data_IF_852324469361
#
_entry.id   IF_852324469361
#
_cell.length_a   1.000
_cell.length_b   1.000
_cell.length_c   1.000
_cell.angle_alpha   90.00
_cell.angle_beta   90.00
_cell.angle_gamma   90.00
#
_symmetry.space_group_name_H-M   'P 1'
#
loop_
_entity.id
_entity.type
_entity.pdbx_description
1 polymer ?
#
# COMPACT_ATOMS: atom_id res chain seq x y z
N UNK A 1 -24.21 -0.96 -30.60
CA UNK A 1 -22.83 -1.00 -31.39
C UNK A 1 -21.80 -0.43 -30.71
N UNK A 2 -20.99 -0.95 -30.12
CA UNK A 2 -19.46 -0.20 -29.41
C UNK A 2 -18.34 -0.23 -30.67
N UNK A 3 -18.43 1.62 -30.86
CA UNK A 3 -17.61 1.81 -31.97
C UNK A 3 -16.11 1.38 -31.55
N UNK A 4 -15.86 0.21 -32.44
CA UNK A 4 -14.31 -0.19 -33.04
C UNK A 4 -13.36 1.32 -33.22
N UNK A 5 -13.19 2.11 -32.42
CA UNK A 5 -12.78 3.51 -32.82
C UNK A 5 -11.53 3.90 -32.31
N UNK A 6 -10.65 2.65 -31.25
CA UNK A 6 -9.21 2.68 -30.95
C UNK A 6 -8.59 1.43 -30.78
N UNK A 7 -8.38 1.02 -32.06
CA UNK A 7 -6.91 0.30 -32.33
C UNK A 7 -5.75 1.60 -32.67
N UNK A 8 -4.82 1.29 -32.15
CA UNK A 8 -3.94 2.17 -32.23
C UNK A 8 -2.96 2.65 -30.84
N UNK A 9 -2.93 1.20 -29.68
CA UNK A 9 -1.79 1.25 -28.93
C UNK A 9 -1.64 0.39 -28.38
N UNK A 10 -0.36 -0.53 -28.51
CA UNK A 10 -0.30 -1.83 -27.95
C UNK A 10 0.73 -1.60 -26.41
N UNK A 11 0.03 -0.42 -26.20
CA UNK A 11 0.58 0.28 -24.80
C UNK A 11 -0.71 0.89 -23.65
N UNK A 12 -1.89 0.21 -23.59
CA UNK A 12 -2.92 0.99 -22.55
C UNK A 12 -3.05 0.09 -21.79
N UNK A 13 -2.91 0.76 -20.93
CA UNK A 13 -3.07 -0.21 -19.09
C UNK A 13 -4.28 -0.56 -19.80
N UNK A 14 -5.07 -1.60 -19.01
CA UNK A 14 -6.41 -2.37 -19.31
C UNK A 14 -6.65 -2.55 -17.62
N UNK A 15 -7.86 -1.62 -17.86
CA UNK A 15 -8.11 -2.72 -16.15
C UNK A 15 -9.68 -2.82 -16.09
N UNK A 16 -10.11 -3.63 -15.02
CA UNK A 16 -11.49 -3.77 -15.07
C UNK A 16 -11.84 -4.17 -13.08
N UNK A 17 -13.01 -4.26 -13.21
CA UNK A 17 -13.41 -4.90 -11.88
C UNK A 17 -15.55 -5.30 -11.59
N UNK A 18 -15.53 -6.06 -11.26
CA UNK A 18 -16.28 -6.70 -10.64
C UNK A 18 -17.14 -6.75 -9.75
N UNK A 19 -18.25 -6.49 -8.66
CA UNK A 19 -18.42 -6.99 -7.68
C UNK A 19 -19.69 -8.00 -7.56
N UNK A 20 -19.59 -8.86 -7.24
CA UNK A 20 -20.59 -10.46 -7.56
C UNK A 20 -20.28 -10.96 -6.22
N UNK A 21 -21.21 -12.45 -5.71
CA UNK A 21 -21.31 -12.84 -4.94
C UNK A 21 -20.77 -13.55 -4.71
N UNK A 22 -19.73 -14.48 -3.79
CA UNK A 22 -19.31 -15.15 -3.37
C UNK A 22 -19.98 -16.30 -2.97
N UNK A 23 -19.67 -17.68 -2.87
CA UNK A 23 -20.91 -18.68 -1.84
C UNK A 23 -19.57 -19.93 -1.38
N UNK A 24 -19.33 -19.17 -0.03
CA UNK A 24 -18.47 -20.30 0.89
C UNK A 24 -18.87 -21.34 1.82
N UNK A 25 -18.93 -22.49 1.33
CA UNK A 25 -19.54 -23.90 1.76
C UNK A 25 -18.72 -23.88 3.37
N UNK A 26 -19.01 -23.82 4.08
CA UNK A 26 -18.56 -24.31 5.66
C UNK A 26 -18.39 -25.88 5.74
N UNK A 27 -18.67 -26.66 5.19
CA UNK A 27 -18.61 -28.06 4.74
C UNK A 27 -18.50 -29.26 3.67
N UNK A 28 -18.03 -30.14 3.23
CA UNK A 28 -18.37 -30.38 2.09
C UNK A 28 -19.38 -32.33 2.34
N UNK A 29 -20.21 -32.86 2.22
CA UNK A 29 -21.19 -32.42 1.20
C UNK A 29 -21.83 -31.26 1.69
N UNK A 30 -22.60 -30.20 1.15
CA UNK A 30 -23.23 -29.25 2.10
C UNK A 30 -24.51 -29.83 2.58
N UNK A 31 -24.73 -29.67 4.04
CA UNK A 31 -25.73 -29.68 4.67
C UNK A 31 -26.66 -28.37 4.87
N UNK A 32 -26.05 -26.98 4.78
CA UNK A 32 -26.86 -26.10 4.88
C UNK A 32 -26.56 -24.86 3.99
N UNK A 33 -27.05 -23.79 3.73
CA UNK A 33 -26.50 -22.60 2.90
C UNK A 33 -24.98 -22.50 3.19
N UNK A 34 -24.28 -21.92 1.91
CA UNK A 34 -23.29 -21.42 2.10
C UNK A 34 -23.55 -20.29 2.73
N UNK A 35 -22.01 -19.50 3.01
CA UNK A 35 -22.07 -18.16 3.26
C UNK A 35 -21.94 -17.69 2.35
N UNK A 36 -22.68 -16.67 2.06
CA UNK A 36 -23.00 -15.59 0.82
C UNK A 36 -22.42 -14.36 1.07
N UNK A 37 -21.40 -14.16 0.35
CA UNK A 37 -20.67 -12.46 0.65
C UNK A 37 -20.16 -12.05 -0.51
N UNK A 38 -19.95 -10.71 -0.57
CA UNK A 38 -19.92 -9.84 -1.51
C UNK A 38 -18.39 -9.41 -1.82
N UNK A 39 -18.04 -9.58 -3.17
CA UNK A 39 -16.44 -9.33 -2.95
C UNK A 39 -16.63 -8.39 -4.17
N UNK A 40 -15.53 -7.59 -4.05
CA UNK A 40 -14.85 -6.30 -5.22
C UNK A 40 -13.63 -7.07 -5.56
N UNK A 41 -13.69 -7.28 -7.15
CA UNK A 41 -11.99 -7.98 -7.84
C UNK A 41 -11.86 -6.98 -8.63
N UNK A 42 -11.03 -6.54 -8.69
CA UNK A 42 -9.62 -5.98 -9.43
C UNK A 42 -9.03 -6.74 -10.29
N UNK A 43 -8.78 -6.19 -11.82
CA UNK A 43 -7.66 -6.87 -12.51
C UNK A 43 -7.34 -5.37 -13.29
N UNK A 44 -5.82 -5.78 -13.46
CA UNK A 44 -4.91 -4.56 -14.09
C UNK A 44 -4.28 -5.25 -14.62
N UNK A 45 -3.99 -5.36 -16.70
CA UNK A 45 -3.03 -5.84 -17.15
C UNK A 45 -2.26 -4.46 -18.07
N UNK A 46 -1.27 -5.02 -18.88
CA UNK A 46 -0.62 -4.22 -19.73
C UNK A 46 0.73 -3.14 -18.52
N UNK A 47 1.31 -2.04 -19.05
CA UNK A 47 2.46 -1.20 -18.78
C UNK A 47 1.61 -0.91 -17.32
N UNK A 48 1.54 -2.04 -16.49
CA UNK A 48 1.32 -2.10 -15.18
C UNK A 48 2.11 -2.79 -13.91
N UNK A 49 1.92 -2.13 -12.76
CA UNK A 49 2.88 -2.99 -12.07
C UNK A 49 2.19 -2.78 -10.46
N UNK A 50 2.44 -3.85 -9.55
CA UNK A 50 1.94 -3.90 -8.17
C UNK A 50 1.46 -2.77 -7.66
N UNK A 51 2.13 -1.66 -7.83
CA UNK A 51 2.11 -0.66 -7.43
C UNK A 51 0.85 0.46 -7.57
N UNK A 52 0.60 0.39 -9.17
CA UNK A 52 -0.47 1.25 -9.31
C UNK A 52 -1.72 0.37 -8.66
N UNK A 53 -1.88 -0.72 -8.96
CA UNK A 53 -3.26 -1.71 -8.62
C UNK A 53 -3.15 -1.49 -6.78
N UNK A 54 -2.17 -1.08 -6.14
CA UNK A 54 -1.93 -0.66 -4.67
C UNK A 54 -2.60 0.58 -4.31
N UNK A 55 -1.84 1.40 -5.47
CA UNK A 55 -2.36 3.12 -5.40
C UNK A 55 -3.57 3.19 -5.56
N UNK A 56 -4.61 2.39 -6.52
CA UNK A 56 -5.99 2.36 -7.03
C UNK A 56 -6.76 1.78 -5.46
N UNK A 57 -6.22 0.87 -4.79
CA UNK A 57 -6.93 0.32 -3.49
C UNK A 57 -6.78 1.29 -2.34
N UNK A 58 -5.39 1.92 -2.48
CA UNK A 58 -5.07 3.07 -1.33
C UNK A 58 -5.81 4.26 -1.44
N UNK A 59 -6.45 4.46 -2.38
CA UNK A 59 -7.33 5.53 -2.88
C UNK A 59 -9.02 5.30 -2.43
N UNK A 60 -9.25 4.15 -3.21
CA UNK A 60 -10.13 3.38 -2.53
C UNK A 60 -10.59 3.69 -1.35
N UNK A 61 -10.00 3.39 0.03
CA UNK A 61 -10.00 2.75 1.02
C UNK A 61 -9.69 4.40 1.70
N UNK A 62 -9.30 5.75 0.99
CA UNK A 62 -9.12 6.67 1.43
C UNK A 62 -10.46 7.42 1.27
N UNK A 63 -11.08 7.29 0.39
CA UNK A 63 -12.80 7.45 -0.04
C UNK A 63 -13.43 7.14 0.75
N UNK A 64 -13.39 5.87 1.22
CA UNK A 64 -13.86 5.08 2.19
C UNK A 64 -13.69 5.44 3.67
N UNK A 65 -12.95 6.47 3.93
CA UNK A 65 -12.53 7.14 5.19
C UNK A 65 -11.67 5.74 5.90
N UNK A 66 -10.95 5.02 5.68
CA UNK A 66 -10.04 3.91 6.09
C UNK A 66 -8.63 4.51 6.47
N UNK A 67 -8.86 6.16 5.68
CA UNK A 67 -7.10 6.39 6.04
C UNK A 67 -6.43 5.86 7.47
N UNK A 68 -5.36 5.24 6.89
CA UNK A 68 -4.37 4.76 8.67
C UNK A 68 -4.81 3.46 9.07
N UNK A 69 -5.68 2.97 8.72
CA UNK A 69 -6.67 1.66 9.13
C UNK A 69 -6.12 0.74 8.13
N UNK A 70 -5.58 0.79 7.25
CA UNK A 70 -5.00 -0.34 6.28
C UNK A 70 -3.55 -1.00 6.16
N UNK A 71 -3.53 -2.31 6.26
CA UNK A 71 -2.29 -2.57 6.42
C UNK A 71 -1.92 -3.82 5.30
N UNK A 72 -0.87 -3.57 4.68
CA UNK A 72 -0.51 -4.35 3.35
C UNK A 72 0.62 -5.76 3.99
N UNK A 73 0.21 -7.09 4.11
CA UNK A 73 1.09 -7.77 4.77
C UNK A 73 1.81 -8.29 3.61
N UNK A 74 2.87 -8.54 3.52
CA UNK A 74 3.66 -9.52 2.06
C UNK A 74 3.22 -11.12 2.41
N UNK A 75 2.69 -12.20 1.55
CA UNK A 75 2.46 -12.93 1.78
C UNK A 75 2.48 -14.08 0.56
N UNK A 76 2.79 -15.79 0.75
CA UNK A 76 3.06 -16.47 0.00
C UNK A 76 1.65 -17.46 -0.37
N UNK A 77 0.31 -16.72 0.57
CA UNK A 77 -0.67 -17.74 0.43
C UNK A 77 -1.31 -18.07 -0.40
N UNK A 78 -1.63 -17.35 -1.61
CA UNK A 78 -2.29 -17.53 -2.50
C UNK A 78 -1.84 -18.47 -3.98
N UNK A 79 -2.03 -19.35 -4.12
CA UNK A 79 -0.71 -19.95 -5.22
C UNK A 79 -1.34 -19.54 -6.75
N UNK A 80 -2.15 -18.75 -7.21
CA UNK A 80 -2.73 -18.45 -8.25
C UNK A 80 -2.14 -16.83 -8.74
N UNK A 81 -1.19 -16.55 -7.20
CA UNK A 81 -0.16 -14.96 -7.04
C UNK A 81 0.91 -15.75 -7.23
N UNK A 82 1.97 -14.85 -8.07
CA UNK A 82 3.52 -14.74 -8.01
C UNK A 82 3.99 -14.78 -6.18
N UNK A 83 4.45 -15.86 -5.96
CA UNK A 83 5.20 -15.87 -4.78
C UNK A 83 5.67 -14.70 -3.58
N UNK A 84 6.63 -13.98 -4.61
CA UNK A 84 7.27 -12.93 -4.36
C UNK A 84 6.67 -11.28 -4.58
N UNK A 85 5.37 -11.46 -5.20
CA UNK A 85 4.61 -10.10 -5.28
C UNK A 85 3.12 -10.28 -4.97
N UNK A 86 2.77 -10.81 -4.07
CA UNK A 86 1.62 -10.74 -3.16
C UNK A 86 1.76 -9.85 -2.10
N UNK A 87 0.27 -9.68 -1.40
CA UNK A 87 0.01 -9.35 -0.03
C UNK A 87 -1.64 -9.83 0.49
N UNK A 88 -1.88 -10.06 1.72
CA UNK A 88 -2.71 -10.17 2.14
C UNK A 88 -2.71 -8.31 2.84
N UNK A 89 -4.34 -7.78 2.44
CA UNK A 89 -4.97 -6.94 3.19
C UNK A 89 -5.38 -6.90 4.50
N UNK A 90 -5.51 -5.89 4.91
CA UNK A 90 -6.35 -5.64 6.75
C UNK A 90 -6.44 -4.62 6.94
N UNK A 91 -8.14 -4.33 7.28
CA UNK A 91 -8.58 -3.13 7.79
C UNK A 91 -8.72 -3.43 9.01
N UNK A 92 -8.41 -2.44 9.97
CA UNK A 92 -8.45 -2.40 11.09
C UNK A 92 -7.87 -3.85 11.82
N UNK A 93 -7.09 -4.30 11.24
CA UNK A 93 -6.70 -5.74 12.07
C UNK A 93 -7.90 -6.54 11.60
N UNK A 94 -8.34 -6.71 10.56
CA UNK A 94 -9.37 -7.79 10.10
C UNK A 94 -8.80 -8.11 8.62
N UNK A 95 -9.11 -9.46 8.32
CA UNK A 95 -8.56 -9.69 7.14
C UNK A 95 -9.70 -9.30 5.91
N UNK A 96 -8.77 -8.60 4.79
CA UNK A 96 -10.32 -7.66 3.92
C UNK A 96 -9.55 -7.98 2.97
N UNK A 97 -8.93 -9.36 2.57
CA UNK A 97 -8.71 -9.50 1.07
C UNK A 97 -7.07 -9.48 0.30
N UNK A 98 -6.83 -9.52 -0.44
CA UNK A 98 -5.71 -9.93 -1.34
C UNK A 98 -5.16 -8.88 -2.14
N UNK A 99 -3.82 -8.64 -2.56
CA UNK A 99 -3.41 -8.37 -3.89
C UNK A 99 -2.44 -9.04 -3.89
N UNK A 100 -2.00 -8.97 -5.59
CA UNK A 100 -0.92 -9.59 -6.13
C UNK A 100 -0.66 -9.50 -7.85
N UNK A 101 0.67 -9.87 -7.92
CA UNK A 101 0.94 -10.23 -9.34
C UNK A 101 0.10 -11.55 -9.75
N UNK A 102 -0.45 -12.09 -10.98
CA UNK A 102 -0.65 -13.06 -11.11
C UNK A 102 0.58 -14.15 -11.96
N UNK A 103 0.61 -15.86 -10.84
CA UNK A 103 1.08 -16.46 -11.53
C UNK A 103 1.83 -16.46 -12.99
N UNK A 104 2.88 -16.54 -13.22
CA UNK A 104 3.34 -17.04 -14.77
C UNK A 104 2.66 -18.09 -15.29
N UNK A 105 2.46 -19.10 -14.85
CA UNK A 105 1.90 -20.45 -15.31
C UNK A 105 0.01 -20.18 -15.56
N UNK A 106 -0.31 -19.26 -14.84
CA UNK A 106 -1.49 -18.66 -14.72
C UNK A 106 -2.10 -18.31 -15.72
N UNK A 107 -1.30 -17.28 -16.23
CA UNK A 107 -1.39 -16.13 -17.47
C UNK A 107 -1.20 -17.12 -18.81
N UNK A 108 0.10 -18.15 -18.68
CA UNK A 108 -0.01 -18.91 -19.27
C UNK A 108 -1.07 -20.05 -20.12
N UNK A 109 -1.84 -20.13 -19.01
CA UNK A 109 -2.75 -20.93 -18.93
C UNK A 109 -3.84 -20.35 -19.72
N UNK A 110 -3.97 -18.86 -19.90
CA UNK A 110 -5.41 -18.03 -20.29
C UNK A 110 -5.18 -17.41 -21.64
N UNK A 111 -3.68 -17.60 -22.24
CA UNK A 111 -2.85 -17.22 -23.47
C UNK A 111 -2.87 -15.57 -23.02
N UNK A 112 -2.24 -15.17 -21.91
CA UNK A 112 -2.38 -14.12 -21.35
C UNK A 112 -0.14 -13.85 -22.04
N UNK A 113 -0.14 -12.75 -22.99
CA UNK A 113 1.54 -12.20 -23.09
C UNK A 113 2.05 -11.32 -22.20
N UNK A 114 1.10 -10.50 -21.55
CA UNK A 114 1.86 -9.59 -20.00
C UNK A 114 1.28 -9.60 -18.86
N UNK A 115 2.54 -10.01 -18.22
CA UNK A 115 1.88 -9.77 -16.63
C UNK A 115 0.16 -8.75 -16.32
N UNK A 116 -0.41 -9.13 -15.20
CA UNK A 116 -1.58 -9.18 -15.07
C UNK A 116 -1.45 -8.86 -13.28
N UNK A 117 -2.30 -8.06 -13.17
CA UNK A 117 -2.60 -7.63 -11.49
C UNK A 117 -3.90 -7.83 -10.77
N UNK A 118 -3.79 -8.55 -9.84
CA UNK A 118 -5.12 -8.75 -9.35
C UNK A 118 -5.31 -8.26 -7.62
N UNK A 119 -6.58 -7.98 -7.78
CA UNK A 119 -7.05 -7.93 -6.15
C UNK A 119 -8.09 -8.09 -5.79
N UNK A 120 -8.48 -8.86 -4.99
CA UNK A 120 -9.71 -9.35 -3.97
C UNK A 120 -10.09 -8.98 -2.67
N UNK A 121 -11.36 -7.93 -2.67
CA UNK A 121 -11.51 -7.29 -1.46
C UNK A 121 -13.14 -8.29 -1.05
N UNK A 122 -13.09 -8.10 -0.02
CA UNK A 122 -14.44 -8.78 1.16
C UNK A 122 -14.80 -7.58 1.80
N UNK A 123 -16.13 -7.24 0.73
CA UNK A 123 -16.57 -6.45 0.91
C UNK A 123 -17.76 -5.78 2.24
N UNK A 124 -18.19 -7.02 2.62
CA UNK A 124 -18.67 -6.77 4.64
C UNK A 124 -17.59 -6.28 5.08
N UNK A 125 -16.53 -6.78 5.27
CA UNK A 125 -15.04 -6.47 6.06
C UNK A 125 -14.85 -4.64 6.32
N UNK A 126 -14.75 -4.33 4.85
CA UNK A 126 -13.98 -3.18 4.34
C UNK A 126 -15.90 -1.89 4.70
N UNK A 127 -17.14 -2.25 4.37
CA UNK A 127 -17.95 -1.72 4.66
C UNK A 127 -18.26 -1.28 6.23
N UNK A 128 -18.15 -2.57 6.68
CA UNK A 128 -18.51 -2.27 8.20
C UNK A 128 -17.72 -1.15 9.13
N UNK A 129 -16.82 -1.39 8.69
CA UNK A 129 -15.17 -0.33 9.24
C UNK A 129 -15.18 1.32 8.35
N UNK A 130 -15.98 1.57 7.21
CA UNK A 130 -16.07 2.63 6.41
C UNK A 130 -16.74 3.65 7.07
N UNK A 131 -16.35 4.99 7.27
CA UNK A 131 -17.03 6.53 7.57
C UNK A 131 -17.37 7.07 6.18
N UNK A 132 -18.01 7.83 6.49
CA UNK A 132 -18.36 8.74 5.53
C UNK A 132 -18.34 10.07 6.48
N UNK A 133 -18.30 10.38 7.29
CA UNK A 133 -18.25 11.34 9.01
C UNK A 133 -16.75 12.27 8.23
N UNK A 134 -16.81 12.84 7.79
CA UNK A 134 -15.95 13.87 7.27
C UNK A 134 -15.98 15.26 7.88
N UNK A 135 -14.89 15.40 9.49
CA UNK A 135 -15.10 16.74 9.67
C UNK A 135 -14.21 17.84 9.12
N UNK A 136 -14.39 18.95 8.99
CA UNK A 136 -13.80 19.77 8.39
C UNK A 136 -12.15 20.60 9.53
N UNK A 137 -11.62 20.26 9.34
CA UNK A 137 -10.23 20.57 9.86
C UNK A 137 -9.88 21.91 9.30
N UNK A 138 -9.91 22.98 10.36
CA UNK A 138 -8.94 24.45 9.99
C UNK A 138 -8.11 24.24 9.71
N UNK A 139 -7.64 25.05 8.46
CA UNK A 139 -6.16 25.88 8.14
C UNK A 139 -5.43 26.00 9.15
N UNK A 140 -4.46 24.71 9.23
CA UNK A 140 -2.83 24.88 10.09
C UNK A 140 -2.58 26.84 10.91
N UNK A 141 -2.81 27.12 12.08
CA UNK A 141 -2.22 28.26 12.48
C UNK A 141 -0.65 28.39 12.27
N UNK A 142 0.06 27.62 12.47
CA UNK A 142 1.43 27.46 12.55
C UNK A 142 2.04 26.95 10.93
N UNK A 143 3.02 27.02 10.56
CA UNK A 143 4.09 26.76 9.65
C UNK A 143 4.40 25.72 9.90
N UNK A 144 4.56 24.35 8.98
CA UNK A 144 5.17 23.25 9.21
C UNK A 144 6.54 23.16 9.02
N UNK A 145 7.40 22.21 9.64
CA UNK A 145 8.85 21.88 9.86
C UNK A 145 9.01 20.78 8.77
N UNK A 146 9.54 20.82 7.33
CA UNK A 146 9.97 19.85 6.45
C UNK A 146 11.37 19.38 7.15
N UNK A 147 10.89 18.15 7.22
CA UNK A 147 12.98 17.43 7.20
C UNK A 147 12.99 16.20 5.93
N UNK A 148 13.60 16.04 4.99
CA UNK A 148 13.79 15.28 4.55
C UNK A 148 15.42 14.01 4.90
N UNK A 149 15.00 12.72 4.14
CA UNK A 149 15.28 11.72 5.52
C UNK A 149 15.95 10.58 3.72
N UNK A 150 17.31 10.65 3.55
CA UNK A 150 17.98 9.43 2.49
C UNK A 150 18.65 8.11 2.94
N UNK A 151 17.36 7.21 3.37
CA UNK A 151 18.01 6.04 3.68
C UNK A 151 18.66 4.89 3.02
N UNK A 152 19.75 4.61 3.64
CA UNK A 152 20.03 3.25 3.02
C UNK A 152 19.78 2.21 3.93
N UNK A 153 19.65 1.26 2.86
CA UNK A 153 19.11 -0.56 3.54
C UNK A 153 19.22 -1.40 2.83
N UNK A 154 19.08 -2.78 3.23
CA UNK A 154 18.65 -3.98 2.08
C UNK A 154 17.45 -4.32 1.52
N UNK A 155 17.49 -4.48 0.45
CA UNK A 155 16.98 -5.02 -0.56
C UNK A 155 15.51 -5.75 -0.11
N UNK A 156 15.81 -6.56 1.32
CA UNK A 156 14.52 -7.28 1.65
C UNK A 156 14.14 -6.54 2.93
N UNK A 157 14.45 -5.38 3.41
CA UNK A 157 13.99 -4.53 4.52
C UNK A 157 12.32 -3.80 3.84
N UNK A 158 11.29 -4.29 4.43
CA UNK A 158 10.11 -3.62 3.75
C UNK A 158 10.14 -1.97 4.23
N UNK A 159 9.62 -1.14 3.30
CA UNK A 159 9.73 0.59 3.24
C UNK A 159 8.64 0.15 4.03
N UNK A 160 7.53 0.16 4.11
CA UNK A 160 5.87 0.20 5.54
C UNK A 160 6.87 -0.13 6.90
N UNK A 161 7.41 -0.61 6.93
CA UNK A 161 8.29 -1.23 8.22
C UNK A 161 9.05 -0.16 8.86
N UNK A 162 9.90 0.60 8.52
CA UNK A 162 10.18 1.88 8.25
C UNK A 162 9.24 3.08 9.11
N UNK A 163 8.29 2.69 8.15
CA UNK A 163 7.08 3.92 8.19
C UNK A 163 6.50 3.94 9.24
N UNK A 164 6.40 2.50 10.12
CA UNK A 164 5.52 2.26 10.84
C UNK A 164 6.57 2.35 12.01
N UNK A 165 7.74 2.83 12.69
CA UNK A 165 8.97 3.18 13.39
C UNK A 165 9.11 4.93 13.31
N UNK A 166 9.17 5.56 12.27
CA UNK A 166 8.77 6.74 12.07
C UNK A 166 7.50 7.06 12.67
N UNK A 167 6.08 6.79 12.58
CA UNK A 167 5.11 7.44 13.23
C UNK A 167 5.29 6.89 14.27
N UNK A 168 5.59 5.48 14.76
CA UNK A 168 5.33 5.88 16.41
C UNK A 168 6.93 6.74 17.23
N UNK A 169 7.59 6.74 16.35
CA UNK A 169 8.65 7.73 17.13
C UNK A 169 8.69 9.23 17.45
N UNK A 170 7.98 9.65 15.75
CA UNK A 170 7.64 10.70 15.19
C UNK A 170 6.45 11.41 16.52
N UNK A 171 5.74 10.41 16.76
CA UNK A 171 4.54 10.74 17.86
C UNK A 171 3.57 11.92 17.12
N UNK A 172 3.00 12.57 18.42
CA UNK A 172 1.83 13.89 17.58
C UNK A 172 2.12 14.96 16.99
N UNK A 173 3.56 14.94 16.82
CA UNK A 173 4.45 16.52 16.03
C UNK A 173 4.79 16.10 14.52
N UNK A 174 4.52 14.66 14.41
CA UNK A 174 4.83 14.10 12.90
C UNK A 174 2.88 14.02 12.66
N UNK A 175 2.79 14.92 11.27
CA UNK A 175 1.44 15.21 10.56
C UNK A 175 2.08 14.64 9.82
N UNK A 176 2.89 13.90 8.43
CA UNK A 176 2.60 13.49 7.75
C UNK A 176 4.40 12.66 7.69
N UNK A 177 4.04 11.16 6.86
CA UNK A 177 5.36 10.96 6.34
C UNK A 177 4.84 10.67 4.42
N UNK A 178 5.82 10.88 3.79
CA UNK A 178 5.92 10.82 2.63
C UNK A 178 7.30 10.03 1.61
N UNK A 179 6.88 8.54 1.10
CA UNK A 179 7.76 8.05 0.17
C UNK A 179 8.18 8.75 -0.76
N UNK A 180 9.07 10.13 -1.20
CA UNK A 180 9.32 10.55 -2.88
C UNK A 180 10.14 9.90 -3.91
N UNK A 181 11.51 9.27 -3.25
CA UNK A 181 12.20 8.02 -4.10
C UNK A 181 12.81 6.93 -3.23
N UNK A 182 12.64 6.44 -4.28
CA UNK A 182 13.61 4.80 -4.62
C UNK A 182 14.64 4.58 -5.72
N UNK A 183 15.84 4.22 -5.13
CA UNK A 183 16.81 4.27 -5.91
C UNK A 183 17.63 2.79 -5.69
N UNK A 184 17.83 2.13 -7.14
CA UNK A 184 18.66 1.17 -7.29
C UNK A 184 19.78 0.59 -8.25
N UNK A 185 20.95 1.74 -8.22
CA UNK A 185 21.87 1.96 -8.65
C UNK A 185 23.33 1.79 -8.84
N UNK A 186 24.18 2.07 -9.25
CA UNK A 186 25.21 2.20 -9.21
C UNK A 186 26.02 2.94 -7.87
N UNK A 187 25.61 4.09 -7.75
CA UNK A 187 25.89 4.47 -6.51
C UNK A 187 25.59 3.87 -5.04
N UNK A 188 25.48 2.88 -5.09
CA UNK A 188 24.26 1.76 -4.10
C UNK A 188 24.85 0.86 -4.14
N UNK A 189 25.64 0.13 -2.57
CA UNK A 189 26.05 -1.40 -2.79
C UNK A 189 24.87 -2.18 -3.43
N UNK A 190 25.53 -3.71 -4.26
CA UNK A 190 25.02 -4.97 -4.55
C UNK A 190 23.90 -5.05 -3.14
N UNK A 191 22.60 -5.66 -3.93
CA UNK A 191 21.61 -5.96 -2.56
C UNK A 191 21.19 -4.46 -1.53
N UNK A 192 21.48 -3.36 -1.66
CA UNK A 192 20.73 -2.46 -1.18
C UNK A 192 20.38 -1.51 -2.08
N UNK A 193 19.27 -1.11 -1.28
CA UNK A 193 18.59 0.29 -1.92
C UNK A 193 18.48 1.29 -1.46
N UNK A 194 18.62 2.53 -1.86
CA UNK A 194 18.18 3.77 -1.11
C UNK A 194 17.03 4.28 -0.78
N UNK A 195 16.32 4.61 0.05
CA UNK A 195 15.05 5.16 0.31
C UNK A 195 14.84 6.58 0.73
N UNK A 196 14.12 7.89 -0.40
CA UNK A 196 13.99 9.17 0.42
C UNK A 196 12.54 9.14 0.98
N UNK A 197 12.68 9.44 2.20
CA UNK A 197 11.57 9.96 2.90
C UNK A 197 11.07 12.03 2.93
N UNK A 198 10.40 12.80 3.10
CA UNK A 198 10.08 13.76 3.36
C UNK A 198 8.41 13.67 4.53
N UNK A 199 9.67 13.57 6.19
CA UNK A 199 8.78 14.56 7.35
C UNK A 199 8.35 15.63 7.50
N UNK A 200 6.78 15.48 7.37
CA UNK A 200 6.26 16.87 8.09
C UNK A 200 6.10 17.07 9.38
N UNK A 201 6.37 18.14 10.06
CA UNK A 201 5.93 18.01 11.46
C UNK A 201 5.35 19.89 11.64
N UNK A 202 4.34 19.17 12.50
CA UNK A 202 3.62 20.73 12.71
C UNK A 202 3.07 20.35 14.31
N UNK A 203 2.39 21.48 15.25
CA UNK A 203 2.13 21.77 16.32
C UNK A 203 0.74 22.67 16.47
N UNK A 204 -0.49 22.34 16.60
CA UNK A 204 -1.61 23.17 16.55
C UNK A 204 -1.61 24.23 17.59
N UNK A 205 -0.94 24.17 18.32
CA UNK A 205 -0.83 25.27 19.48
C UNK A 205 0.54 26.12 18.81
N UNK A 206 1.69 26.00 18.51
CA UNK A 206 3.11 26.90 18.02
C UNK A 206 3.83 26.54 17.17
N UNK A 207 4.73 27.27 17.20
CA UNK A 207 5.51 26.94 16.08
C UNK A 207 6.49 26.08 16.83
N UNK A 208 7.19 25.26 15.84
CA UNK A 208 8.09 24.26 15.97
C UNK A 208 9.69 24.62 16.34
N UNK A 209 10.44 24.88 16.87
CA UNK A 209 11.86 24.60 17.09
C UNK A 209 12.52 23.82 16.42
N UNK A 210 13.61 24.00 15.42
CA UNK A 210 14.46 23.11 14.78
C UNK A 210 15.42 21.92 15.80
N UNK A 211 15.96 22.58 17.14
CA UNK A 211 15.89 21.56 17.75
C UNK A 211 15.19 20.65 18.78
N UNK A 212 14.10 20.83 18.55
CA UNK A 212 13.10 19.91 18.94
C UNK A 212 12.75 18.86 17.89
N UNK A 213 12.71 19.29 16.96
CA UNK A 213 12.39 18.70 15.87
C UNK A 213 13.88 17.07 15.49
N UNK A 214 14.82 18.27 15.41
CA UNK A 214 15.98 17.36 15.62
C UNK A 214 16.25 16.23 16.50
N UNK A 215 15.67 16.44 18.01
CA UNK A 215 15.38 14.80 18.33
C UNK A 215 15.24 14.29 18.15
N UNK A 216 13.85 14.51 17.62
CA UNK A 216 12.52 13.66 17.21
C UNK A 216 12.90 12.76 16.32
N UNK A 217 13.94 13.38 15.32
CA UNK A 217 14.89 12.74 13.90
C UNK A 217 15.69 12.21 14.59
N UNK A 218 16.53 12.38 15.50
CA UNK A 218 17.69 11.15 16.01
C UNK A 218 17.23 9.96 16.62
N UNK A 219 15.68 9.84 17.52
CA UNK A 219 14.79 9.31 17.88
C UNK A 219 14.72 8.06 16.92
N UNK A 220 14.59 8.78 15.81
CA UNK A 220 13.95 7.89 14.85
C UNK A 220 15.19 7.36 13.98
N UNK A 221 15.94 7.93 13.55
CA UNK A 221 17.48 7.27 12.98
C UNK A 221 17.60 6.16 14.33
N UNK A 222 18.26 6.34 15.47
CA UNK A 222 18.38 5.70 16.11
C UNK A 222 17.50 4.28 15.99
N UNK A 223 16.69 4.36 15.72
CA UNK A 223 15.57 3.09 15.83
C UNK A 223 15.44 2.49 14.53
N UNK A 224 15.54 3.02 13.61
CA UNK A 224 15.80 2.68 12.02
C UNK A 224 17.76 1.95 11.90
N UNK A 225 18.76 2.57 12.68
CA UNK A 225 19.84 1.79 13.03
C UNK A 225 19.77 0.29 13.87
N UNK A 226 18.97 0.13 14.20
CA UNK A 226 18.76 -1.13 15.05
C UNK A 226 18.34 -2.25 13.93
N UNK A 227 17.36 -1.80 12.84
CA UNK A 227 16.99 -2.24 12.04
C UNK A 227 17.82 -2.60 10.44
N UNK A 228 19.23 -2.47 10.63
CA UNK A 228 19.90 -2.35 9.76
C UNK A 228 19.80 -1.19 8.46
N UNK A 229 19.13 0.15 8.84
CA UNK A 229 18.93 0.90 8.12
C UNK A 229 20.25 2.18 8.37
N UNK A 230 20.44 3.03 7.59
CA UNK A 230 21.44 4.07 7.64
C UNK A 230 21.44 5.47 6.83
N UNK A 231 21.65 6.75 7.81
CA UNK A 231 21.25 7.20 6.96
C UNK A 231 22.36 7.37 5.66
N UNK A 232 21.89 8.01 4.60
CA UNK A 232 22.51 7.91 3.20
C UNK A 232 23.41 9.42 3.53
N UNK A 233 24.71 9.55 3.51
CA UNK A 233 26.46 10.57 3.66
C UNK A 233 25.93 11.22 2.48
#
# INVERSE_FOLDING_TARGET
EISLGLVGSEMCIRDSYEIGNVYLPKALPLTELPDERKRLTLGMYGECDFFMLKGVLEEMFLKLGLDGKVDFEPSQEKPFLHPGRQALIYVGGAYAGFIGQVHPEVCENYDMKCEAYVAGIDLPTVTEKATFDRRYEGVAKYPAVNRDLSLVMKKDVFVGSLEKVMKEKGGKLLESIQLFDVYEGSQIEEGYKSVAFSLVFRSPERSLEAAEINKIVDKILKELEKMGVELRA
#
